data_IF_661408634254
#
_entry.id   IF_661408634254
#
_cell.length_a   1.000
_cell.length_b   1.000
_cell.length_c   1.000
_cell.angle_alpha   90.00
_cell.angle_beta   90.00
_cell.angle_gamma   90.00
#
_symmetry.space_group_name_H-M   'P 1'
#
loop_
_entity.id
_entity.type
_entity.pdbx_description
1 polymer ?
#
# COMPACT_ATOMS: atom_id res chain seq x y z
N UNK A 1 4.95 -0.84 27.61
CA UNK A 1 5.28 -0.85 27.22
C UNK A 1 5.13 -0.51 25.61
N UNK A 2 5.97 -0.40 25.34
CA UNK A 2 6.26 -0.15 23.90
C UNK A 2 5.12 -1.41 22.88
N UNK A 3 4.49 -0.66 22.37
CA UNK A 3 3.68 -1.53 21.05
C UNK A 3 4.48 -1.49 20.14
N UNK A 4 5.40 -2.30 19.14
CA UNK A 4 6.00 -2.43 18.24
C UNK A 4 4.64 -2.02 17.52
N UNK A 5 4.56 -1.38 16.55
CA UNK A 5 3.85 -1.41 15.24
C UNK A 5 4.14 -2.30 14.63
N UNK A 6 2.63 -3.05 13.98
CA UNK A 6 3.28 -3.80 12.87
C UNK A 6 3.16 -3.20 11.54
N UNK A 7 3.98 -4.10 10.29
CA UNK A 7 4.40 -3.50 8.93
C UNK A 7 3.21 -2.52 8.65
N UNK A 8 1.94 -3.25 8.66
CA UNK A 8 0.80 -2.96 7.70
C UNK A 8 0.27 -1.14 8.20
N UNK A 9 0.34 -1.57 9.71
CA UNK A 9 0.56 -0.06 10.31
C UNK A 9 1.45 1.32 10.31
N UNK A 10 2.62 0.60 9.99
CA UNK A 10 3.38 1.58 9.35
C UNK A 10 2.94 2.22 8.10
N UNK A 11 3.18 1.33 6.97
CA UNK A 11 2.77 1.62 5.83
C UNK A 11 1.53 2.11 5.67
N UNK A 12 0.58 2.31 6.79
CA UNK A 12 -0.52 2.82 6.42
C UNK A 12 -0.35 3.99 6.66
N UNK A 13 0.37 4.63 8.05
CA UNK A 13 0.39 5.42 8.37
C UNK A 13 1.01 6.65 7.21
N UNK A 14 2.15 5.75 6.57
CA UNK A 14 3.20 6.58 5.66
C UNK A 14 1.87 6.93 4.39
N UNK A 15 1.61 5.80 3.94
CA UNK A 15 0.41 6.20 2.24
C UNK A 15 -0.51 6.73 2.73
N UNK A 16 -1.36 6.61 3.70
CA UNK A 16 -2.83 7.31 3.67
C UNK A 16 -2.80 8.60 3.62
N UNK A 17 -1.78 9.47 4.25
CA UNK A 17 -2.45 11.26 3.92
C UNK A 17 -1.47 11.18 2.38
N UNK A 18 -1.16 10.29 1.97
CA UNK A 18 -0.59 10.46 0.41
C UNK A 18 -2.09 9.88 -0.97
N UNK A 19 -2.32 9.23 -0.28
CA UNK A 19 -3.23 8.33 -1.28
C UNK A 19 -4.59 9.23 -0.74
N UNK A 20 -4.83 9.68 0.45
CA UNK A 20 -6.03 10.38 0.89
C UNK A 20 -5.91 12.41 -0.30
N UNK A 21 -4.59 12.51 -0.51
CA UNK A 21 -4.17 14.02 -0.87
C UNK A 21 -4.32 13.67 -1.95
N UNK A 22 -4.06 12.12 -3.30
CA UNK A 22 -4.10 12.37 -4.34
C UNK A 22 -6.03 12.02 -4.53
N UNK A 23 -7.09 12.06 -3.72
CA UNK A 23 -8.16 11.49 -4.08
C UNK A 23 -8.80 10.26 -3.62
N UNK A 24 -8.28 9.54 -3.11
CA UNK A 24 -8.33 7.96 -3.19
C UNK A 24 -8.45 7.39 -1.86
N UNK A 25 -9.20 6.36 -1.49
CA UNK A 25 -9.02 5.93 0.03
C UNK A 25 -8.14 4.71 -0.19
N UNK A 26 -7.83 4.17 1.08
CA UNK A 26 -7.25 2.91 1.39
C UNK A 26 -8.76 1.92 1.67
N UNK A 27 -8.68 0.80 0.75
CA UNK A 27 -9.31 -0.22 0.78
C UNK A 27 -8.63 -1.29 2.26
N UNK A 28 -7.74 -1.63 1.73
CA UNK A 28 -6.89 -2.91 2.41
C UNK A 28 -5.64 -2.51 2.01
N UNK A 29 -4.41 -2.96 3.41
CA UNK A 29 -3.27 -3.16 2.66
C UNK A 29 -3.35 -4.69 3.46
N UNK A 30 -2.64 -5.32 2.79
CA UNK A 30 -1.37 -6.47 2.91
C UNK A 30 -0.51 -7.56 3.27
N UNK A 31 0.31 -7.72 3.87
CA UNK A 31 1.70 -7.86 4.07
C UNK A 31 1.85 -9.42 4.05
N UNK A 32 2.15 -10.12 3.39
CA UNK A 32 2.41 -11.69 3.58
C UNK A 32 4.03 -11.66 2.80
N UNK A 33 4.13 -13.10 3.34
CA UNK A 33 5.58 -13.55 3.31
C UNK A 33 4.71 -15.24 2.56
N UNK A 34 5.86 -14.87 1.37
CA UNK A 34 6.07 -16.31 0.53
C UNK A 34 7.10 -16.90 0.52
N UNK A 35 7.53 -17.99 1.09
CA UNK A 35 8.82 -18.75 1.17
C UNK A 35 10.02 -17.12 1.50
N UNK A 36 10.54 -16.95 0.80
CA UNK A 36 11.34 -15.84 0.97
C UNK A 36 11.15 -14.54 0.29
N UNK A 37 10.20 -14.52 -0.03
CA UNK A 37 9.45 -13.16 -0.97
C UNK A 37 8.37 -12.96 -0.05
N UNK A 38 8.57 -11.40 0.11
CA UNK A 38 7.80 -10.82 0.82
C UNK A 38 7.09 -9.92 0.10
N UNK A 39 5.79 -9.91 -0.13
CA UNK A 39 4.73 -8.91 -0.55
C UNK A 39 4.17 -8.33 -0.02
N UNK A 40 3.75 -6.54 -0.82
CA UNK A 40 2.98 -5.42 0.58
C UNK A 40 2.05 -5.07 -0.59
N UNK A 41 0.84 -5.41 -0.70
CA UNK A 41 -0.34 -4.85 -1.42
C UNK A 41 -1.06 -3.87 -0.65
N UNK A 42 -1.35 -2.65 -1.58
CA UNK A 42 -1.97 -1.77 -1.00
C UNK A 42 -3.36 -1.06 -1.89
N UNK A 43 -4.55 -1.87 -2.00
CA UNK A 43 -5.40 -1.50 -2.57
C UNK A 43 -5.96 -0.42 -1.95
N UNK A 44 -6.98 0.44 -3.16
CA UNK A 44 -7.06 1.46 -3.36
C UNK A 44 -8.68 1.76 -3.52
N UNK A 45 -9.51 2.71 -3.26
CA UNK A 45 -10.37 3.10 -3.93
C UNK A 45 -10.59 4.20 -4.09
N UNK A 46 -12.22 4.69 -4.78
CA UNK A 46 -12.44 5.89 -5.62
C UNK A 46 -13.42 5.97 -6.10
N UNK A 47 -14.51 7.09 -5.72
CA UNK A 47 -15.80 7.53 -5.88
C UNK A 47 -16.05 6.99 -7.64
N UNK A 48 -15.13 7.40 -8.06
CA UNK A 48 -15.58 6.87 -9.58
C UNK A 48 -14.61 5.95 -9.68
N UNK A 49 -14.74 4.89 -9.04
CA UNK A 49 -13.79 3.72 -9.34
C UNK A 49 -12.45 3.95 -9.71
N UNK A 50 -11.81 2.59 -10.11
CA UNK A 50 -10.26 2.75 -10.00
C UNK A 50 -10.07 1.93 -11.01
N UNK A 51 -9.02 2.63 -12.28
CA UNK A 51 -8.20 2.37 -12.97
C UNK A 51 -6.89 1.43 -13.35
N UNK A 52 -6.34 1.29 -13.89
CA UNK A 52 -5.38 0.86 -14.24
C UNK A 52 -4.53 2.22 -13.82
N UNK A 53 -4.77 3.21 -14.57
CA UNK A 53 -3.86 4.27 -14.16
C UNK A 53 -3.99 4.97 -13.02
N UNK A 54 -4.89 4.85 -12.52
CA UNK A 54 -5.52 5.50 -11.20
C UNK A 54 -3.86 4.56 -10.36
N UNK A 55 -4.21 3.20 -9.99
CA UNK A 55 -3.05 2.32 -9.71
C UNK A 55 -1.61 2.80 -9.41
N UNK A 56 -1.23 3.07 -11.09
CA UNK A 56 0.23 3.20 -11.42
C UNK A 56 0.32 3.99 -10.72
N UNK A 57 -0.37 5.51 -10.64
CA UNK A 57 -0.17 7.01 -10.39
C UNK A 57 -0.01 7.06 -8.48
N UNK A 58 -1.12 6.24 -7.83
CA UNK A 58 -0.92 5.67 -6.50
C UNK A 58 0.66 4.99 -6.40
N UNK A 59 1.03 4.26 -7.29
CA UNK A 59 2.28 3.57 -6.69
C UNK A 59 3.09 4.32 -6.73
N UNK A 60 3.62 5.05 -8.17
CA UNK A 60 4.47 6.30 -7.62
C UNK A 60 4.69 7.38 -6.59
N UNK A 61 3.52 7.40 -6.28
CA UNK A 61 3.71 8.21 -5.21
C UNK A 61 3.72 8.01 -4.12
N UNK A 62 3.79 6.46 -3.94
CA UNK A 62 3.85 6.20 -2.31
C UNK A 62 5.36 5.27 -2.19
N UNK A 63 5.90 5.25 -3.97
CA UNK A 63 7.19 4.28 -3.64
C UNK A 63 8.16 4.78 -2.82
N UNK A 64 8.39 6.13 -3.22
CA UNK A 64 9.48 7.13 -2.67
C UNK A 64 9.24 6.98 -1.48
N UNK A 65 8.14 7.55 -0.85
CA UNK A 65 7.96 7.82 0.84
C UNK A 65 8.30 6.14 1.75
N UNK A 66 7.97 5.41 1.42
CA UNK A 66 8.09 3.73 1.75
C UNK A 66 9.56 3.44 1.72
N UNK A 67 10.25 4.21 0.15
CA UNK A 67 11.49 3.15 0.36
C UNK A 67 12.60 4.21 1.39
N UNK A 68 11.99 5.67 1.36
CA UNK A 68 12.47 6.34 2.33
C UNK A 68 12.34 6.33 3.94
N UNK A 69 11.05 5.83 4.32
CA UNK A 69 10.64 5.36 5.63
C UNK A 69 11.38 3.92 5.64
N UNK A 70 11.40 3.30 5.09
CA UNK A 70 11.94 1.77 4.88
C UNK A 70 11.46 0.88 6.01
N UNK A 71 9.83 0.72 6.06
CA UNK A 71 9.97 -0.07 7.22
C UNK A 71 9.51 -1.73 6.82
N UNK A 72 10.20 -1.57 6.22
CA UNK A 72 10.33 -3.13 5.59
C UNK A 72 11.96 -3.27 5.08
N UNK A 73 12.66 -4.36 5.98
CA UNK A 73 14.02 -4.20 5.85
C UNK A 73 14.55 -5.21 4.73
N UNK A 74 13.85 -5.47 4.40
CA UNK A 74 14.07 -6.81 3.19
C UNK A 74 13.72 -6.53 1.97
N UNK A 75 14.05 -7.18 0.63
CA UNK A 75 13.64 -6.58 -0.27
C UNK A 75 12.12 -7.30 -0.12
N UNK A 76 11.59 -6.18 -0.75
CA UNK A 76 9.48 -7.10 -0.63
C UNK A 76 9.14 -6.91 -2.16
N UNK A 77 7.98 -6.61 -3.08
CA UNK A 77 7.19 -6.43 -3.58
C UNK A 77 5.76 -5.30 -3.45
N UNK A 78 6.31 -4.67 -4.19
CA UNK A 78 4.92 -3.52 -3.64
C UNK A 78 4.27 -3.81 -4.82
N UNK A 79 2.39 -3.59 -4.43
CA UNK A 79 1.19 -4.56 -5.68
C UNK A 79 0.17 -2.78 -4.89
N UNK A 80 -0.06 -2.62 -5.92
CA UNK A 80 -1.23 -1.41 -5.68
C UNK A 80 -2.83 -1.88 -6.59
N UNK A 81 -3.32 -3.10 -6.32
CA UNK A 81 -4.63 -3.79 -7.08
C UNK A 81 -5.64 -2.97 -7.19
N UNK A 82 -6.31 -2.53 -8.68
CA UNK A 82 -7.80 -2.55 -8.28
C UNK A 82 -8.34 -3.29 -7.22
N UNK A 83 -9.57 -2.67 -6.68
CA UNK A 83 -10.61 -3.21 -5.77
C UNK A 83 -11.48 -4.36 -6.68
N UNK A 84 -11.79 -4.29 -7.54
CA UNK A 84 -12.50 -5.40 -8.00
C UNK A 84 -11.65 -6.57 -8.34
N UNK A 85 -10.22 -6.32 -8.35
CA UNK A 85 -9.78 -7.87 -8.39
C UNK A 85 -9.51 -8.41 -7.00
N UNK A 86 -9.53 -7.60 -5.85
CA UNK A 86 -9.14 -8.14 -4.69
C UNK A 86 -10.37 -8.73 -4.00
N UNK A 87 -11.72 -8.13 -4.51
CA UNK A 87 -13.18 -8.54 -4.23
C UNK A 87 -13.66 -9.97 -4.63
N UNK A 88 -13.68 -11.01 -4.12
CA UNK A 88 -14.37 -12.40 -4.48
C UNK A 88 -15.49 -12.72 -4.37
#
# INVERSE_FOLDING_TARGET
MAQKKNTVQTVREIVEPIITGLGYRIWDIEYSKVGVEKHLEITIDGDNGIEITDCEKVHRAIEGPIDEADPIEDFYYLDVPRPDLKER
#
